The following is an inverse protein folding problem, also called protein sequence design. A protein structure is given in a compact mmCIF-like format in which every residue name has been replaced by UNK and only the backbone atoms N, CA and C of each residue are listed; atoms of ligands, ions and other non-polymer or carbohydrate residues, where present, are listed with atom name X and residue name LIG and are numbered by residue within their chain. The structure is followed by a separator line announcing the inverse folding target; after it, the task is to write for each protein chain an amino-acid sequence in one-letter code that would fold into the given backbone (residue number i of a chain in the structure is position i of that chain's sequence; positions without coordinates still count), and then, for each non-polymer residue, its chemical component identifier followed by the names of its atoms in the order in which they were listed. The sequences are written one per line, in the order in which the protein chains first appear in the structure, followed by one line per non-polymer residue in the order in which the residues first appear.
data_IF_815990957456
#
_entry.id   IF_815990957456
#
_cell.length_a   1.000
_cell.length_b   1.000
_cell.length_c   1.000
_cell.angle_alpha   90.00
_cell.angle_beta   90.00
_cell.angle_gamma   90.00
#
_symmetry.space_group_name_H-M   'P 1'
#
loop_
_entity.id
_entity.type
_entity.pdbx_description
1 polymer ?
#
# COMPACT_ATOMS: atom_id res chain seq x y z
N UNK A 1 1.98 5.45 12.14
CA UNK A 1 0.92 4.86 11.65
C UNK A 1 1.12 3.72 10.92
N UNK A 2 2.27 3.86 10.01
CA UNK A 2 2.67 2.42 9.31
C UNK A 2 3.86 1.18 10.24
N UNK A 3 4.65 2.08 10.83
CA UNK A 3 5.21 1.54 12.20
C UNK A 3 4.38 0.65 13.00
N UNK A 4 2.79 1.18 13.87
CA UNK A 4 2.38 0.75 14.46
C UNK A 4 1.18 -0.55 13.94
N UNK A 5 0.95 0.01 12.43
CA UNK A 5 0.37 -1.21 12.48
C UNK A 5 1.18 -2.97 11.80
N UNK A 6 2.80 -2.43 11.20
CA UNK A 6 3.42 -3.63 10.85
C UNK A 6 3.98 -4.13 12.45
N UNK A 7 4.43 -3.48 13.49
CA UNK A 7 4.65 -3.75 14.82
C UNK A 7 3.42 -4.80 15.53
N UNK A 8 2.35 -4.16 15.15
CA UNK A 8 0.93 -5.01 15.87
C UNK A 8 0.86 -6.11 14.65
N UNK A 9 1.06 -6.35 13.62
CA UNK A 9 0.58 -7.34 12.87
C UNK A 9 1.59 -8.51 12.72
N UNK A 10 3.03 -8.37 13.20
CA UNK A 10 4.33 -8.86 13.13
C UNK A 10 4.70 -9.33 14.86
N UNK A 11 3.86 -8.81 15.30
CA UNK A 11 4.16 -8.90 16.77
C UNK A 11 4.18 -10.58 17.31
N UNK A 12 5.55 -11.37 17.24
CA UNK A 12 5.34 -12.35 17.95
C UNK A 12 4.62 -13.54 18.78
N UNK A 13 3.63 -12.94 19.45
CA UNK A 13 2.80 -13.36 20.46
C UNK A 13 1.53 -13.38 19.41
N UNK A 14 1.15 -12.96 17.64
CA UNK A 14 0.28 -12.88 16.95
C UNK A 14 0.73 -14.47 16.17
N UNK A 15 -0.53 -15.59 16.27
CA UNK A 15 -0.22 -16.57 15.77
C UNK A 15 0.11 -16.91 14.03
N UNK A 16 -0.24 -15.45 13.43
CA UNK A 16 -0.63 -15.52 12.36
C UNK A 16 1.00 -15.81 11.41
N UNK A 17 0.84 -16.15 10.37
CA UNK A 17 2.13 -16.41 9.57
C UNK A 17 2.64 -15.54 9.04
N UNK A 18 3.77 -15.29 8.68
CA UNK A 18 4.84 -14.18 8.01
C UNK A 18 4.29 -14.73 6.54
N UNK A 19 4.02 -13.48 6.22
CA UNK A 19 3.54 -13.31 4.94
C UNK A 19 5.00 -13.42 3.47
N UNK A 20 5.25 -13.96 2.46
CA UNK A 20 6.49 -13.93 1.40
C UNK A 20 6.12 -12.71 1.00
N UNK A 21 5.17 -11.99 0.55
CA UNK A 21 5.41 -10.76 0.07
C UNK A 21 4.05 -9.03 0.92
N UNK A 22 5.41 -8.62 1.33
CA UNK A 22 4.36 -7.12 1.88
C UNK A 22 4.38 -6.48 0.75
N UNK A 23 2.82 -5.98 -0.11
CA UNK A 23 2.62 -4.37 -0.44
C UNK A 23 1.91 -4.00 0.18
N UNK A 24 2.79 -2.46 -0.59
CA UNK A 24 2.42 -1.41 0.58
C UNK A 24 1.46 -0.47 -0.46
N UNK A 25 -0.13 0.40 -0.23
CA UNK A 25 -0.78 0.91 -0.87
C UNK A 25 0.18 2.28 -1.05
N UNK A 26 0.95 2.58 -2.39
CA UNK A 26 1.70 3.92 -2.26
C UNK A 26 2.93 3.68 -2.92
N UNK A 27 3.73 5.39 -2.70
CA UNK A 27 5.20 5.21 -3.40
C UNK A 27 6.36 4.64 -2.41
N UNK A 28 7.18 5.21 -3.37
CA UNK A 28 8.92 4.76 -3.11
C UNK A 28 9.19 5.32 -1.40
N UNK A 29 8.82 6.49 -1.22
CA UNK A 29 8.82 6.73 0.23
C UNK A 29 8.19 6.01 1.69
N UNK A 30 7.04 5.45 1.63
CA UNK A 30 6.56 4.60 2.70
C UNK A 30 7.21 2.97 2.06
N UNK A 31 7.31 2.69 1.02
CA UNK A 31 7.97 1.63 0.85
C UNK A 31 9.42 1.23 1.72
N UNK A 32 10.48 2.21 1.46
CA UNK A 32 11.17 2.53 2.30
C UNK A 32 10.92 2.81 3.85
N UNK A 33 9.84 3.13 4.72
CA UNK A 33 9.73 3.37 5.65
C UNK A 33 9.09 1.88 6.03
N UNK A 34 8.24 0.84 5.34
CA UNK A 34 7.92 -0.54 5.40
C UNK A 34 9.19 -1.32 5.59
N UNK A 35 10.27 -0.89 4.84
CA UNK A 35 11.35 -1.93 5.08
C UNK A 35 12.57 -1.71 6.11
N UNK A 36 12.53 -0.65 6.55
CA UNK A 36 12.85 0.31 8.24
C UNK A 36 12.22 -0.61 8.91
N UNK A 37 10.89 -0.52 9.33
CA UNK A 37 10.22 -1.30 10.10
C UNK A 37 11.20 -2.95 10.05
N UNK A 38 11.03 -3.30 9.10
CA UNK A 38 10.86 -5.37 9.09
C UNK A 38 12.30 -5.24 9.55
N UNK A 39 13.31 -4.28 9.09
CA UNK A 39 14.97 -4.61 9.88
C UNK A 39 14.93 -4.12 11.04
N UNK A 40 14.08 -3.04 11.69
CA UNK A 40 14.25 -2.88 13.22
C UNK A 40 13.31 -3.98 13.82
N UNK A 41 12.58 -4.71 13.51
CA UNK A 41 11.88 -5.85 13.81
C UNK A 41 12.63 -7.10 13.99
N UNK A 42 13.40 -7.23 12.90
CA UNK A 42 14.45 -8.43 12.75
C UNK A 42 14.32 -9.63 11.97
N UNK A 43 12.90 -9.00 11.26
CA UNK A 43 11.83 -9.91 9.95
C UNK A 43 13.00 -9.80 8.93
N UNK A 44 13.12 -11.35 8.86
CA UNK A 44 14.12 -11.58 7.37
C UNK A 44 13.00 -12.63 6.65
N UNK A 45 13.15 -12.48 5.21
CA UNK A 45 12.53 -13.36 4.08
C UNK A 45 11.32 -12.93 3.98
N UNK A 46 10.55 -11.67 4.22
CA UNK A 46 9.24 -11.10 3.76
C UNK A 46 10.14 -10.11 2.52
N UNK A 47 9.47 -10.44 1.39
CA UNK A 47 10.13 -9.34 0.26
C UNK A 47 8.69 -8.23 0.38
N UNK A 48 9.60 -7.01 -0.06
CA UNK A 48 8.67 -5.78 0.05
C UNK A 48 8.45 -5.20 -1.16
N UNK A 49 7.29 -4.56 -1.34
CA UNK A 49 7.00 -3.75 -2.71
C UNK A 49 5.73 -2.75 -2.50
N UNK A 50 5.58 -1.77 -3.17
CA UNK A 50 4.82 -1.16 -3.68
C UNK A 50 4.37 -0.29 -4.42
N UNK A 51 2.84 -0.64 -4.25
CA UNK A 51 2.17 -0.08 -6.06
C UNK A 51 1.66 1.18 -5.79
N UNK A 52 1.59 2.27 -6.68
CA UNK A 52 1.23 3.22 -7.24
C UNK A 52 0.43 3.74 -8.11
N UNK A 53 -0.58 3.98 -8.28
CA UNK A 53 -1.43 4.46 -9.71
C UNK A 53 -0.55 5.44 -10.28
N UNK A 54 0.05 5.67 -10.68
CA UNK A 54 0.78 6.36 -12.33
C UNK A 54 -0.14 7.84 -12.17
N UNK A 55 0.63 8.68 -11.23
CA UNK A 55 0.66 10.15 -11.91
C UNK A 55 0.86 10.47 -12.84
N UNK A 56 0.47 10.84 -13.94
CA UNK A 56 0.59 11.23 -15.42
C UNK A 56 1.78 12.16 -14.71
N UNK A 57 2.97 11.56 -15.17
CA UNK A 57 4.04 12.62 -15.64
C UNK A 57 3.88 13.40 -16.90
N UNK A 58 2.96 14.67 -16.56
CA UNK A 58 2.29 15.34 -17.48
C UNK A 58 3.59 16.06 -18.34
N UNK A 59 3.91 15.06 -19.68
CA UNK A 59 4.33 15.59 -20.94
C UNK A 59 3.61 16.56 -21.30
N UNK A 60 3.76 17.61 -21.05
CA UNK A 60 3.14 18.90 -22.03
C UNK A 60 2.12 18.74 -23.42
N UNK A 61 2.94 17.85 -23.37
CA UNK A 61 3.18 17.26 -25.37
C UNK A 61 2.28 16.40 -25.72
N UNK A 62 1.07 15.67 -24.98
CA UNK A 62 0.15 14.26 -25.60
C UNK A 62 -1.36 14.50 -24.72
N UNK A 63 -2.28 14.87 -25.97
CA UNK A 63 -3.72 15.34 -25.24
C UNK A 63 -4.52 13.74 -25.60
N UNK A 64 -3.39 12.51 -25.20
CA UNK A 64 -4.02 11.05 -25.21
C UNK A 64 -4.24 10.91 -24.02
N UNK A 65 -5.08 10.68 -23.19
CA UNK A 65 -5.27 9.91 -22.12
C UNK A 65 -5.01 8.50 -22.13
N UNK A 66 -3.97 8.08 -22.33
CA UNK A 66 -3.78 6.60 -21.92
C UNK A 66 -3.48 6.09 -20.63
N UNK A 67 -4.80 5.24 -20.06
CA UNK A 67 -5.04 4.11 -19.06
C UNK A 67 -3.73 4.58 -18.43
N UNK A 68 -3.39 4.86 -17.05
CA UNK A 68 -2.22 5.41 -16.38
C UNK A 68 -1.22 4.07 -15.77
N UNK A 69 -0.78 3.19 -16.66
CA UNK A 69 0.33 1.56 -16.19
C UNK A 69 0.47 2.12 -14.43
N UNK A 70 -0.02 1.42 -13.62
CA UNK A 70 0.66 0.69 -12.62
C UNK A 70 1.78 0.64 -12.27
N UNK A 71 1.98 1.48 -11.60
CA UNK A 71 4.05 1.45 -10.95
C UNK A 71 4.08 1.00 -9.58
N UNK A 72 5.44 -0.60 -10.15
CA UNK A 72 5.63 -1.33 -8.95
C UNK A 72 7.11 -0.53 -8.46
N UNK A 73 7.71 -0.05 -6.97
CA UNK A 73 8.78 -0.07 -6.13
C UNK A 73 9.33 -0.71 -5.39
N UNK A 74 10.12 -1.31 -6.12
CA UNK A 74 10.94 -2.34 -5.37
C UNK A 74 11.79 -1.68 -4.24
N UNK A 75 12.82 -2.21 -2.97
CA UNK A 75 13.66 -1.91 -2.39
C UNK A 75 14.86 -1.78 -3.12
N UNK A 76 15.31 -0.70 -3.17
CA UNK A 76 17.51 -0.80 -3.67
C UNK A 76 16.83 -0.02 -4.54
N UNK A 77 15.71 -0.35 -5.51
CA UNK A 77 15.50 -0.09 -7.39
C UNK A 77 15.44 1.47 -7.24
N UNK A 78 16.07 2.00 -7.88
CA UNK A 78 15.05 3.80 -8.35
C UNK A 78 14.76 3.61 -9.34
N UNK A 79 14.16 2.86 -10.39
CA UNK A 79 13.23 3.12 -10.97
C UNK A 79 12.24 2.51 -11.07
N UNK A 80 11.24 2.85 -11.20
CA UNK A 80 9.90 1.56 -10.80
C UNK A 80 9.55 0.45 -11.76
N UNK A 81 8.86 -0.65 -11.51
CA UNK A 81 8.93 -1.63 -12.41
C UNK A 81 6.91 -1.56 -12.94
N UNK A 82 7.00 -0.91 -14.20
CA UNK A 82 6.15 -0.71 -15.14
C UNK A 82 5.13 -1.56 -15.49
N UNK A 83 3.40 -1.49 -14.90
CA UNK A 83 2.70 -3.11 -15.16
C UNK A 83 1.90 -2.68 -16.30
N UNK A 84 1.98 -3.52 -17.17
CA UNK A 84 1.07 -2.80 -18.47
C UNK A 84 -0.68 -3.63 -17.92
N UNK A 85 -1.52 -3.38 -18.53
CA UNK A 85 -2.71 -3.19 -18.17
C UNK A 85 -3.15 -4.54 -18.11
N UNK A 86 -2.94 -5.01 -19.18
CA UNK A 86 -3.32 -6.68 -19.82
C UNK A 86 -2.90 -7.70 -18.86
N UNK A 87 -1.29 -7.73 -18.49
CA UNK A 87 -0.89 -8.57 -17.18
C UNK A 87 -1.86 -9.24 -16.31
N UNK A 88 -1.83 -10.49 -15.82
CA UNK A 88 -2.08 -11.14 -14.66
C UNK A 88 -1.88 -10.71 -13.44
N UNK A 89 -0.04 -9.72 -13.45
CA UNK A 89 0.39 -9.63 -12.13
C UNK A 89 -0.16 -7.79 -12.18
N UNK A 90 -0.45 -7.18 -13.14
CA UNK A 90 -1.17 -6.24 -13.11
C UNK A 90 -2.50 -6.36 -12.45
N UNK A 91 -3.16 -7.19 -12.71
CA UNK A 91 -4.94 -7.28 -12.55
C UNK A 91 -4.51 -7.75 -10.78
N UNK A 92 -3.75 -8.87 -10.54
CA UNK A 92 -3.48 -8.91 -8.88
C UNK A 92 -3.01 -8.22 -8.48
N UNK A 93 -2.08 -7.26 -8.26
CA UNK A 93 -1.53 -6.33 -7.37
C UNK A 93 -2.47 -5.13 -7.45
N UNK A 94 -3.24 -5.02 -8.57
CA UNK A 94 -4.68 -3.61 -8.68
C UNK A 94 -5.53 -4.34 -7.78
N UNK A 95 -6.03 -5.37 -7.80
CA UNK A 95 -7.10 -5.88 -7.22
C UNK A 95 -6.71 -5.82 -5.65
N UNK A 96 -5.59 -6.24 -5.60
CA UNK A 96 -5.01 -6.27 -3.77
C UNK A 96 -4.86 -4.83 -3.72
N UNK A 97 -4.41 -4.09 -3.66
CA UNK A 97 -4.54 -2.60 -3.86
C UNK A 97 -6.19 -1.79 -3.57
N UNK A 98 -7.28 -2.24 -4.60
CA UNK A 98 -8.26 -1.30 -4.22
C UNK A 98 -8.91 -2.44 -3.29
N UNK A 99 -8.68 -3.53 -2.55
CA UNK A 99 -9.49 -4.51 -1.83
C UNK A 99 -9.01 -3.52 -0.58
N UNK A 100 -7.21 -3.01 -0.31
CA UNK A 100 -6.72 -2.91 0.99
C UNK A 100 -7.43 -1.12 0.80
N UNK A 101 -7.90 -0.36 -0.41
CA UNK A 101 -8.21 0.60 0.00
C UNK A 101 -9.67 0.73 0.28
N UNK A 102 -10.68 -0.27 -0.30
CA UNK A 102 -11.99 -0.40 0.14
C UNK A 102 -12.00 -0.39 1.63
N UNK A 103 -11.67 -1.25 2.53
CA UNK A 103 -11.04 -1.73 3.41
C UNK A 103 -10.89 -0.65 4.52
N UNK A 104 -9.96 -0.05 4.11
CA UNK A 104 -9.43 1.43 5.13
C UNK A 104 -10.69 2.55 4.41
N UNK A 105 -11.10 2.45 3.70
CA UNK A 105 -12.27 3.74 3.62
C UNK A 105 -13.47 3.49 3.92
N UNK A 106 -13.33 1.96 3.80
CA UNK A 106 -14.69 1.42 5.16
C UNK A 106 -14.41 1.49 6.59
N UNK A 107 -13.22 1.71 6.95
CA UNK A 107 -13.01 1.63 8.53
C UNK A 107 -13.66 3.07 8.46
N UNK A 108 -12.34 4.00 7.87
CA UNK A 108 -12.65 5.67 8.17
C UNK A 108 -14.33 6.17 8.27
N UNK A 109 -14.95 5.58 7.22
CA UNK A 109 -16.73 5.81 7.24
C UNK A 109 -17.01 5.60 8.55
N UNK A 110 -16.75 4.41 9.07
CA UNK A 110 -17.36 3.77 10.40
C UNK A 110 -17.19 4.71 11.46
N UNK A 111 -15.70 4.72 11.70
CA UNK A 111 -15.13 6.04 13.09
C UNK A 111 -15.82 7.50 12.57
N UNK A 112 -16.01 7.54 11.83
CA UNK A 112 -16.89 8.95 11.10
C UNK A 112 -17.87 9.24 11.52
N UNK A 113 -18.74 8.03 11.09
CA UNK A 113 -20.44 7.71 11.70
C UNK A 113 -20.44 7.72 13.09
N UNK A 114 -19.48 6.77 14.07
CA UNK A 114 -20.46 6.57 15.42
C UNK A 114 -19.20 7.97 16.21
N UNK A 115 -18.61 9.03 15.72
CA UNK A 115 -18.12 9.94 16.29
C UNK A 115 -19.14 11.04 16.10
N UNK A 116 -19.99 11.18 15.56
CA UNK A 116 -21.50 12.24 14.97
C UNK A 116 -22.41 11.58 15.76
N UNK A 117 -22.05 10.50 16.85
CA UNK A 117 -23.19 9.85 17.64
C UNK A 117 -23.18 9.78 19.01
N UNK A 118 -22.31 10.64 19.53
CA UNK A 118 -22.26 11.18 20.70
C UNK A 118 -22.51 12.29 20.72
N UNK A 119 -23.45 12.48 21.65
CA UNK A 119 -24.43 13.43 21.93
C UNK A 119 -23.30 14.74 23.18
N UNK A 120 -22.92 15.70 22.75
CA UNK A 120 -22.56 16.52 23.69
C UNK A 120 -23.45 16.96 24.86
N UNK A 121 -23.85 15.76 25.34
CA UNK A 121 -24.86 16.14 27.19
C UNK A 121 -24.00 16.88 27.68
N UNK A 122 -23.74 17.96 28.16
CA UNK A 122 -23.26 18.83 28.94
C UNK A 122 -24.31 18.67 29.94
#
# INVERSE_FOLDING_TARGET
MLREVLARRFDPSNAEPLPDLLLVDGGKGQLAQAVAILETLGLQGIEAAAIAKSRVESDFKSSEVRASAERVYLPGRKNPVILLPHTACFKLLTHARDEAHRFAIGYQRLLRKSMKSIPHTF
#
